data_IF_891264783106
#
_entry.id   IF_891264783106
#
_cell.length_a   1.000
_cell.length_b   1.000
_cell.length_c   1.000
_cell.angle_alpha   90.00
_cell.angle_beta   90.00
_cell.angle_gamma   90.00
#
_symmetry.space_group_name_H-M   'P 1'
#
loop_
_entity.id
_entity.type
_entity.pdbx_description
1 polymer ?
#
# COMPACT_ATOMS: atom_id res chain seq x y z
N UNK A 1 -29.42 25.38 -39.71
CA UNK A 1 -30.03 26.09 -39.75
C UNK A 1 -30.08 27.48 -39.22
N UNK A 2 -28.71 27.89 -38.93
CA UNK A 2 -28.32 29.42 -38.80
C UNK A 2 -28.13 30.78 -39.85
N UNK A 3 -29.01 31.17 -40.19
CA UNK A 3 -29.28 32.10 -41.29
C UNK A 3 -28.89 33.55 -40.26
N UNK A 4 -27.08 33.75 -40.60
CA UNK A 4 -26.84 35.32 -40.30
C UNK A 4 -27.55 36.30 -40.79
N UNK A 5 -28.73 36.96 -40.50
CA UNK A 5 -29.44 38.05 -40.85
C UNK A 5 -28.34 39.12 -40.56
N UNK A 6 -27.24 39.81 -41.49
CA UNK A 6 -26.69 40.72 -41.49
C UNK A 6 -27.25 41.58 -42.44
N UNK A 7 -27.79 42.90 -40.99
CA UNK A 7 -28.48 43.35 -40.86
C UNK A 7 -27.96 44.54 -42.58
N UNK A 8 -28.74 44.96 -43.73
CA UNK A 8 -28.51 45.71 -44.52
C UNK A 8 -27.70 46.93 -44.55
N UNK A 9 -27.85 47.72 -43.46
CA UNK A 9 -27.77 48.80 -43.02
C UNK A 9 -26.66 49.42 -42.98
N UNK A 10 -25.62 48.88 -42.97
CA UNK A 10 -23.72 48.82 -42.58
C UNK A 10 -23.99 48.85 -44.04
N UNK A 11 -23.86 48.54 -44.66
CA UNK A 11 -23.27 48.33 -45.75
C UNK A 11 -23.35 49.60 -47.25
N UNK A 12 -24.07 50.30 -46.58
CA UNK A 12 -23.93 52.19 -47.27
C UNK A 12 -23.55 53.02 -47.41
N UNK A 13 -22.70 53.45 -45.97
CA UNK A 13 -21.60 54.39 -46.01
C UNK A 13 -20.25 54.30 -46.72
N UNK A 14 -19.99 53.33 -47.32
CA UNK A 14 -18.21 52.97 -47.35
C UNK A 14 -18.22 53.37 -49.34
N UNK A 15 -17.29 54.28 -49.49
CA UNK A 15 -17.24 54.78 -50.99
C UNK A 15 -16.54 53.22 -51.63
N UNK A 16 -17.16 53.09 -52.95
CA UNK A 16 -16.93 51.55 -53.41
C UNK A 16 -15.23 51.81 -53.70
N UNK A 17 -14.83 52.15 -54.14
CA UNK A 17 -13.01 52.37 -54.27
C UNK A 17 -12.11 52.08 -53.26
N UNK A 18 -12.52 52.05 -52.06
CA UNK A 18 -11.48 51.86 -51.03
C UNK A 18 -11.77 50.81 -49.97
N UNK A 19 -13.33 50.47 -50.10
CA UNK A 19 -13.81 48.68 -49.84
C UNK A 19 -12.94 48.08 -50.95
N UNK A 20 -12.71 47.80 -52.03
CA UNK A 20 -11.89 47.34 -53.32
C UNK A 20 -10.78 46.77 -52.66
N UNK A 21 -9.63 47.83 -52.25
CA UNK A 21 -8.52 47.67 -51.69
C UNK A 21 -8.16 47.08 -50.51
N UNK A 22 -9.11 47.45 -49.69
CA UNK A 22 -8.97 46.75 -48.31
C UNK A 22 -9.51 45.66 -48.14
N UNK A 23 -10.62 44.93 -49.06
CA UNK A 23 -10.78 43.49 -49.61
C UNK A 23 -9.95 42.50 -50.50
N UNK A 24 -8.92 43.29 -50.59
CA UNK A 24 -7.64 42.72 -51.46
C UNK A 24 -6.88 42.66 -50.81
N UNK A 25 -6.54 43.77 -50.11
CA UNK A 25 -5.51 43.49 -48.79
C UNK A 25 -5.45 42.60 -47.72
N UNK A 26 -7.21 42.32 -47.29
CA UNK A 26 -7.32 41.38 -46.13
C UNK A 26 -7.45 39.36 -46.96
N UNK A 27 -7.70 39.50 -47.85
CA UNK A 27 -7.77 38.53 -48.58
C UNK A 27 -6.24 37.91 -48.93
N UNK A 28 -5.27 39.01 -49.36
CA UNK A 28 -4.29 38.53 -49.59
C UNK A 28 -3.10 38.37 -48.63
N UNK A 29 -3.95 38.72 -47.29
CA UNK A 29 -3.19 38.63 -46.44
C UNK A 29 -3.65 37.61 -45.64
N UNK A 30 -4.72 37.00 -46.17
CA UNK A 30 -5.17 35.23 -45.27
C UNK A 30 -4.85 34.59 -46.32
N UNK A 31 -4.58 34.55 -47.56
CA UNK A 31 -3.76 33.75 -48.47
C UNK A 31 -2.52 33.38 -48.21
N UNK A 32 -1.66 34.55 -47.33
CA UNK A 32 -0.40 34.51 -47.33
C UNK A 32 0.13 33.30 -45.84
N UNK A 33 -1.42 33.81 -45.11
CA UNK A 33 -1.54 33.02 -44.12
C UNK A 33 -1.40 31.80 -43.87
N UNK A 34 -2.42 31.17 -45.19
CA UNK A 34 -2.73 30.22 -45.50
C UNK A 34 -1.95 29.33 -46.28
N UNK A 35 -1.25 29.68 -47.05
CA UNK A 35 0.11 29.09 -47.90
C UNK A 35 1.31 28.75 -46.75
N UNK A 36 0.97 29.81 -45.32
CA UNK A 36 2.70 29.28 -44.23
C UNK A 36 2.21 27.94 -43.44
N UNK A 37 0.68 28.31 -43.18
CA UNK A 37 0.17 26.86 -42.83
C UNK A 37 -0.10 25.87 -43.33
N UNK A 38 0.12 25.56 -44.88
CA UNK A 38 0.15 24.51 -45.15
C UNK A 38 1.44 24.18 -45.64
N UNK A 39 2.11 24.91 -45.56
CA UNK A 39 3.79 24.97 -45.93
C UNK A 39 4.15 24.33 -44.55
N UNK A 40 4.31 24.81 -43.49
CA UNK A 40 4.39 23.61 -41.82
C UNK A 40 3.73 22.24 -42.05
N UNK A 41 2.46 21.98 -42.21
CA UNK A 41 1.56 21.11 -42.17
C UNK A 41 2.57 19.94 -43.07
N UNK A 42 2.67 20.64 -44.15
CA UNK A 42 3.46 19.48 -45.42
C UNK A 42 4.77 19.41 -45.25
N UNK A 43 5.35 20.03 -43.85
CA UNK A 43 6.62 19.93 -43.62
C UNK A 43 7.02 18.58 -42.31
N UNK A 44 5.69 18.97 -41.50
CA UNK A 44 4.84 18.29 -40.50
C UNK A 44 5.29 16.89 -40.72
N UNK A 45 4.06 16.66 -42.20
CA UNK A 45 3.53 15.24 -42.59
C UNK A 45 4.94 14.61 -43.50
N UNK A 46 5.84 14.98 -43.95
CA UNK A 46 7.00 14.91 -44.89
C UNK A 46 8.36 14.21 -43.50
N UNK A 47 7.80 15.07 -42.09
CA UNK A 47 8.85 14.78 -41.24
C UNK A 47 8.31 13.15 -40.23
N UNK A 48 7.02 13.28 -40.30
CA UNK A 48 6.04 12.12 -39.46
C UNK A 48 6.46 10.88 -40.45
N UNK A 49 6.16 11.03 -41.48
CA UNK A 49 6.41 9.91 -42.72
C UNK A 49 7.70 9.42 -42.62
N UNK A 50 8.75 10.11 -42.34
CA UNK A 50 10.11 9.66 -42.64
C UNK A 50 10.66 9.20 -40.92
N UNK A 51 10.07 9.43 -40.28
CA UNK A 51 10.63 9.36 -38.93
C UNK A 51 9.23 7.80 -38.43
N UNK A 52 8.21 7.62 -38.91
CA UNK A 52 7.26 6.95 -38.70
C UNK A 52 7.66 5.27 -37.67
N UNK A 53 8.50 4.81 -38.67
CA UNK A 53 9.14 3.61 -38.45
C UNK A 53 9.98 3.90 -37.40
N UNK A 54 10.68 4.71 -37.10
CA UNK A 54 11.67 4.85 -35.81
C UNK A 54 10.79 4.67 -34.41
N UNK A 55 9.62 5.59 -34.67
CA UNK A 55 8.60 5.82 -33.77
C UNK A 55 7.61 4.84 -33.15
N UNK A 56 7.47 4.09 -34.53
CA UNK A 56 6.57 2.62 -34.05
C UNK A 56 7.35 2.03 -33.27
N UNK A 57 9.15 1.31 -34.01
CA UNK A 57 9.88 0.84 -32.98
C UNK A 57 10.09 1.28 -31.39
N UNK A 58 10.21 2.23 -31.24
CA UNK A 58 10.34 3.18 -29.93
C UNK A 58 8.89 2.87 -29.13
N UNK A 59 7.91 2.99 -29.50
CA UNK A 59 6.65 2.47 -28.92
C UNK A 59 6.51 0.84 -28.68
N UNK A 60 7.00 0.50 -29.87
CA UNK A 60 7.01 -0.83 -29.47
C UNK A 60 8.01 -1.10 -28.31
N UNK A 61 9.03 -0.87 -28.26
CA UNK A 61 10.14 -1.00 -27.35
C UNK A 61 9.50 -0.70 -25.67
N UNK A 62 8.96 0.56 -25.91
CA UNK A 62 8.28 0.57 -24.67
C UNK A 62 7.21 -0.25 -24.28
N UNK A 63 6.01 -0.63 -24.97
CA UNK A 63 5.27 -2.25 -24.64
C UNK A 63 5.89 -2.65 -23.86
N UNK A 64 6.90 -2.98 -24.22
CA UNK A 64 7.62 -4.60 -24.15
C UNK A 64 8.46 -4.00 -22.94
N UNK A 65 9.04 -3.01 -22.84
CA UNK A 65 9.43 -3.09 -21.35
C UNK A 65 8.77 -2.57 -20.44
N UNK A 66 6.92 -2.10 -20.45
CA UNK A 66 6.07 -2.20 -19.63
C UNK A 66 5.39 -3.67 -19.22
N UNK A 67 5.48 -4.54 -20.04
CA UNK A 67 4.93 -5.63 -20.02
C UNK A 67 6.03 -6.75 -19.25
N UNK A 68 7.01 -6.69 -19.55
CA UNK A 68 8.77 -7.62 -18.71
C UNK A 68 8.48 -6.79 -17.50
N UNK A 69 8.23 -5.56 -17.41
CA UNK A 69 8.12 -4.60 -15.78
C UNK A 69 7.33 -5.25 -14.75
N UNK A 70 5.59 -5.06 -15.59
CA UNK A 70 4.49 -6.30 -15.24
C UNK A 70 4.76 -7.35 -14.26
N UNK A 71 5.64 -8.09 -15.35
CA UNK A 71 5.78 -9.54 -14.81
C UNK A 71 6.80 -9.73 -14.02
N UNK A 72 7.55 -8.84 -13.98
CA UNK A 72 9.02 -8.87 -12.87
C UNK A 72 8.17 -8.54 -11.45
N UNK A 73 7.42 -7.63 -11.27
CA UNK A 73 6.90 -6.92 -10.08
C UNK A 73 5.90 -7.70 -9.67
N UNK A 74 4.94 -9.20 -10.71
CA UNK A 74 4.50 -9.99 -9.96
C UNK A 74 4.70 -11.29 -9.46
N UNK A 75 6.12 -11.94 -9.98
CA UNK A 75 6.85 -12.55 -8.75
C UNK A 75 7.43 -12.10 -8.44
N UNK A 76 8.58 -10.92 -7.83
CA UNK A 76 8.77 -10.33 -6.57
C UNK A 76 7.83 -10.32 -5.63
N UNK A 77 6.16 -9.62 -6.23
CA UNK A 77 4.81 -10.04 -4.84
C UNK A 77 4.51 -11.38 -4.64
N UNK A 78 4.58 -12.28 -5.57
CA UNK A 78 4.81 -13.60 -5.06
C UNK A 78 5.95 -14.46 -3.93
N UNK A 79 7.47 -13.69 -4.14
CA UNK A 79 8.25 -14.32 -3.56
C UNK A 79 8.46 -13.44 -2.04
N UNK A 80 7.80 -12.09 -2.06
CA UNK A 80 7.76 -11.62 -0.89
C UNK A 80 6.32 -12.18 0.06
N UNK A 81 5.61 -12.38 -0.46
CA UNK A 81 4.09 -12.93 -0.06
C UNK A 81 4.90 -14.51 0.30
N UNK A 82 5.49 -15.32 -0.24
CA UNK A 82 6.19 -16.49 0.26
C UNK A 82 6.80 -16.30 1.38
N UNK A 83 7.72 -15.44 1.51
CA UNK A 83 8.87 -15.22 1.88
C UNK A 83 7.85 -14.77 3.76
N UNK A 84 7.30 -13.61 3.38
CA UNK A 84 6.27 -13.09 4.35
C UNK A 84 5.97 -14.14 5.59
N UNK A 85 5.20 -15.33 4.78
CA UNK A 85 4.00 -16.66 4.99
C UNK A 85 5.33 -17.26 5.74
N UNK A 86 6.36 -17.58 5.29
CA UNK A 86 7.41 -18.58 5.90
C UNK A 86 8.28 -18.14 7.25
N UNK A 87 7.93 -16.70 7.21
CA UNK A 87 8.90 -15.95 8.15
C UNK A 87 7.60 -16.20 9.41
N UNK A 88 6.27 -15.67 9.22
CA UNK A 88 5.50 -15.68 9.92
C UNK A 88 4.89 -17.27 10.82
N UNK A 89 5.55 -18.47 9.68
CA UNK A 89 5.67 -19.58 10.31
C UNK A 89 6.69 -20.00 11.37
N UNK A 90 7.74 -19.38 10.65
CA UNK A 90 8.93 -19.41 11.95
C UNK A 90 8.91 -18.64 13.09
N UNK A 91 8.50 -17.79 12.93
CA UNK A 91 7.86 -16.63 14.34
C UNK A 91 7.03 -17.55 15.58
N UNK A 92 5.50 -17.96 14.58
CA UNK A 92 4.88 -18.42 15.55
C UNK A 92 5.31 -20.14 15.98
N UNK A 93 5.96 -20.68 15.43
CA UNK A 93 6.93 -22.04 16.07
C UNK A 93 7.85 -21.29 17.31
N UNK A 94 8.47 -20.20 17.20
CA UNK A 94 9.50 -19.63 18.45
C UNK A 94 8.78 -18.97 19.45
N UNK A 95 7.45 -18.82 18.84
CA UNK A 95 6.30 -18.51 19.88
C UNK A 95 5.99 -19.83 20.83
N UNK A 96 5.55 -20.70 20.40
CA UNK A 96 4.81 -21.97 21.06
C UNK A 96 6.16 -22.74 21.57
N UNK A 97 7.34 -22.51 21.18
CA UNK A 97 8.69 -23.37 21.83
C UNK A 97 8.79 -22.58 23.51
N UNK A 98 8.82 -21.05 22.73
CA UNK A 98 8.67 -20.21 24.02
C UNK A 98 7.95 -20.47 25.28
N UNK A 99 6.34 -20.45 25.20
CA UNK A 99 5.34 -21.11 25.50
C UNK A 99 5.72 -22.13 26.40
N UNK A 100 5.84 -23.53 25.73
CA UNK A 100 5.88 -24.68 26.17
C UNK A 100 7.34 -24.53 27.20
N UNK A 101 8.44 -23.69 26.95
CA UNK A 101 9.31 -23.74 28.04
C UNK A 101 8.62 -23.06 29.21
N UNK A 102 7.96 -22.08 29.23
CA UNK A 102 7.63 -21.02 30.34
C UNK A 102 6.50 -22.07 31.37
N UNK A 103 6.00 -22.70 30.29
CA UNK A 103 5.09 -24.13 31.07
C UNK A 103 5.61 -25.03 32.01
N UNK A 104 7.10 -25.41 31.29
CA UNK A 104 7.96 -26.57 31.87
C UNK A 104 8.49 -26.19 32.67
N UNK A 105 9.03 -24.65 32.99
CA UNK A 105 9.75 -24.24 33.89
C UNK A 105 8.71 -24.30 35.62
N UNK A 106 7.49 -24.24 35.35
CA UNK A 106 6.59 -24.16 36.51
C UNK A 106 5.97 -25.72 36.99
N UNK A 107 6.05 -25.43 38.28
CA UNK A 107 5.61 -26.98 38.76
C UNK A 107 4.26 -26.79 38.54
N UNK A 108 3.48 -26.03 38.95
CA UNK A 108 1.95 -25.27 38.13
C UNK A 108 2.01 -24.31 37.66
N UNK A 109 1.25 -24.32 36.51
CA UNK A 109 0.85 -23.05 35.72
C UNK A 109 -0.04 -22.21 36.02
N UNK A 110 0.58 -20.93 36.16
CA UNK A 110 -0.19 -19.97 36.69
C UNK A 110 -1.86 -19.89 36.03
N UNK A 111 -2.98 -19.31 36.36
CA UNK A 111 -3.97 -18.89 35.53
C UNK A 111 -3.85 -18.37 34.20
N UNK A 112 -3.32 -17.42 33.76
CA UNK A 112 -2.64 -16.73 33.11
C UNK A 112 -2.26 -17.75 31.69
N UNK A 113 -1.24 -18.82 32.02
CA UNK A 113 -1.08 -19.70 31.17
C UNK A 113 -1.53 -20.43 30.98
N UNK A 114 -2.65 -20.83 31.88
CA UNK A 114 -3.63 -21.66 31.22
C UNK A 114 -4.53 -20.78 30.46
N UNK A 115 -5.10 -20.36 30.48
CA UNK A 115 -5.29 -19.31 30.26
C UNK A 115 -5.52 -18.98 28.44
N UNK A 116 -3.88 -19.05 28.24
CA UNK A 116 -2.89 -18.20 26.82
C UNK A 116 -3.28 -19.74 26.51
N UNK A 117 -2.83 -21.09 26.95
CA UNK A 117 -2.87 -22.00 26.36
C UNK A 117 -3.93 -22.34 25.43
N UNK A 118 -5.72 -22.07 26.36
CA UNK A 118 -6.77 -22.51 25.97
C UNK A 118 -6.58 -21.43 24.96
N UNK A 119 -6.56 -20.25 24.97
CA UNK A 119 -6.19 -19.24 23.33
C UNK A 119 -5.77 -19.75 22.29
N UNK A 120 -4.71 -20.17 22.50
CA UNK A 120 -3.87 -21.21 21.33
C UNK A 120 -4.49 -22.18 21.18
N UNK A 121 -5.19 -22.76 21.67
CA UNK A 121 -5.91 -23.68 21.29
C UNK A 121 -7.09 -23.53 20.59
N UNK A 122 -7.92 -22.34 20.55
CA UNK A 122 -9.33 -21.60 20.29
C UNK A 122 -8.57 -21.09 19.07
N UNK A 123 -7.42 -20.37 19.07
CA UNK A 123 -6.76 -19.81 17.77
C UNK A 123 -6.70 -20.67 16.37
N UNK A 124 -5.84 -21.98 17.17
CA UNK A 124 -5.87 -23.77 16.30
C UNK A 124 -6.71 -23.95 15.21
N UNK A 125 -8.20 -24.04 16.06
CA UNK A 125 -9.45 -24.18 15.52
C UNK A 125 -10.02 -23.13 14.73
N UNK A 126 -9.33 -21.79 14.95
CA UNK A 126 -10.29 -21.03 14.09
C UNK A 126 -11.19 -20.40 14.54
N UNK A 127 -11.35 -20.23 16.29
CA UNK A 127 -12.54 -19.94 16.56
C UNK A 127 -11.82 -18.57 17.39
N UNK A 128 -11.62 -18.02 16.41
CA UNK A 128 -10.66 -16.34 16.40
C UNK A 128 -11.69 -15.47 18.03
N UNK A 129 -13.36 -15.17 17.81
CA UNK A 129 -13.85 -14.77 18.44
C UNK A 129 -13.35 -15.16 20.12
N UNK A 130 -13.84 -16.70 20.51
CA UNK A 130 -13.28 -17.12 21.34
C UNK A 130 -11.61 -16.69 21.94
N UNK A 131 -11.29 -17.33 21.34
CA UNK A 131 -9.67 -17.09 21.51
C UNK A 131 -8.96 -15.36 21.64
N UNK A 132 -9.72 -14.53 21.51
CA UNK A 132 -10.06 -12.76 21.77
C UNK A 132 -10.15 -13.09 22.65
N UNK A 133 -10.88 -13.43 23.25
CA UNK A 133 -11.82 -13.25 24.55
C UNK A 133 -10.85 -13.99 25.59
N UNK A 134 -10.41 -14.92 25.69
CA UNK A 134 -9.40 -16.17 26.77
C UNK A 134 -8.11 -15.29 26.67
N UNK A 135 -7.57 -14.41 25.70
CA UNK A 135 -6.66 -13.81 25.55
C UNK A 135 -6.70 -12.22 26.40
N UNK A 136 -7.50 -11.50 26.09
CA UNK A 136 -8.03 -10.94 26.96
C UNK A 136 -8.02 -10.73 28.02
N UNK A 137 -9.04 -11.85 28.74
CA UNK A 137 -8.95 -12.90 30.39
C UNK A 137 -7.81 -12.89 30.44
N UNK A 138 -6.55 -13.42 29.95
CA UNK A 138 -5.45 -13.46 30.60
C UNK A 138 -4.30 -12.22 30.74
N UNK A 139 -4.61 -11.02 29.86
CA UNK A 139 -4.22 -10.08 30.03
C UNK A 139 -4.42 -9.87 31.42
N UNK A 140 -6.22 -9.45 31.59
CA UNK A 140 -6.70 -9.33 33.12
C UNK A 140 -6.34 -10.13 34.30
N UNK A 141 -5.68 -11.06 33.94
CA UNK A 141 -5.38 -11.62 35.33
C UNK A 141 -3.96 -11.39 35.45
N UNK A 142 -2.87 -11.60 34.68
CA UNK A 142 -1.59 -10.44 34.87
C UNK A 142 -1.81 -9.01 35.40
N UNK A 143 -2.71 -8.10 35.27
CA UNK A 143 -2.78 -6.83 35.61
C UNK A 143 -3.32 -6.76 37.37
N UNK A 144 -3.53 -8.12 37.81
CA UNK A 144 -4.22 -8.29 39.33
C UNK A 144 -3.04 -8.74 39.78
N UNK A 145 -2.62 -9.57 39.16
CA UNK A 145 -1.45 -10.18 40.17
C UNK A 145 -0.19 -9.00 40.38
N UNK A 146 -0.24 -8.70 41.69
CA UNK A 146 1.05 -7.59 42.57
C UNK A 146 2.29 -8.24 41.90
N UNK A 147 2.23 -9.47 41.17
CA UNK A 147 3.59 -10.19 40.81
C UNK A 147 4.61 -9.13 39.46
N UNK A 148 5.45 -8.32 40.26
CA UNK A 148 6.51 -7.49 39.14
C UNK A 148 7.55 -8.62 38.82
N UNK A 149 7.49 -9.68 39.06
CA UNK A 149 8.51 -10.93 38.14
C UNK A 149 8.42 -10.99 36.98
N UNK A 150 9.87 -11.50 36.36
CA UNK A 150 9.80 -11.23 34.67
C UNK A 150 9.30 -12.28 34.34
N UNK A 151 8.86 -13.46 34.70
CA UNK A 151 7.54 -14.47 34.26
C UNK A 151 6.20 -13.85 34.30
N UNK A 152 5.68 -12.81 35.13
CA UNK A 152 4.59 -11.99 34.60
C UNK A 152 4.71 -11.12 33.20
N UNK A 153 5.42 -10.75 33.39
CA UNK A 153 6.14 -9.88 32.13
C UNK A 153 6.10 -10.34 30.74
N UNK A 154 6.79 -12.18 30.79
CA UNK A 154 6.59 -12.77 29.75
C UNK A 154 5.14 -13.14 29.05
N UNK A 155 4.52 -13.51 30.31
CA UNK A 155 2.80 -13.81 30.33
C UNK A 155 2.22 -12.87 29.86
N UNK A 156 2.19 -11.87 29.96
CA UNK A 156 1.75 -10.10 29.48
C UNK A 156 1.91 -10.10 28.40
N UNK A 157 3.59 -10.13 27.81
CA UNK A 157 3.73 -10.19 26.21
C UNK A 157 3.32 -11.46 25.41
N UNK A 158 3.00 -12.03 25.42
CA UNK A 158 2.90 -13.92 24.88
C UNK A 158 1.02 -13.27 24.95
N UNK A 159 0.52 -13.25 25.85
CA UNK A 159 -1.02 -12.97 25.81
C UNK A 159 -1.33 -11.56 25.19
N UNK A 160 -0.52 -10.72 24.95
CA UNK A 160 -0.90 -9.16 24.12
C UNK A 160 -0.36 -9.70 22.69
N UNK A 161 0.56 -10.38 22.17
CA UNK A 161 1.25 -11.33 20.83
C UNK A 161 0.49 -12.26 20.09
N UNK A 162 -0.40 -13.40 20.88
CA UNK A 162 -1.79 -13.92 20.88
C UNK A 162 -2.75 -13.21 20.44
N UNK A 163 -3.32 -12.26 21.45
CA UNK A 163 -4.26 -11.06 20.90
C UNK A 163 -4.18 -10.39 19.48
N UNK A 164 -3.05 -10.26 19.04
CA UNK A 164 -2.76 -9.35 18.01
C UNK A 164 -3.18 -10.24 16.96
N UNK A 165 -2.21 -11.45 16.57
CA UNK A 165 -2.32 -12.43 15.80
C UNK A 165 -3.66 -13.24 15.68
N UNK A 166 -4.46 -13.48 16.83
CA UNK A 166 -5.99 -13.47 16.61
C UNK A 166 -6.96 -12.20 15.78
N UNK A 167 -6.34 -11.25 16.51
CA UNK A 167 -7.07 -10.11 15.58
C UNK A 167 -6.51 -9.64 14.23
N UNK A 168 -5.59 -9.89 13.87
CA UNK A 168 -5.15 -9.86 12.67
C UNK A 168 -6.12 -11.20 11.85
N UNK A 169 -5.90 -11.90 12.08
CA UNK A 169 -6.42 -12.88 11.45
C UNK A 169 -8.00 -13.24 11.46
N UNK A 170 -8.12 -12.66 12.42
CA UNK A 170 -9.98 -12.17 12.36
C UNK A 170 -9.93 -11.04 11.25
N UNK A 171 -9.11 -10.53 10.53
CA UNK A 171 -9.34 -8.64 9.48
C UNK A 171 -9.37 -7.61 10.43
N UNK A 172 -9.02 -7.98 12.03
CA UNK A 172 -9.02 -6.47 12.59
C UNK A 172 -7.85 -5.91 13.01
N UNK A 173 -7.08 -5.29 11.56
CA UNK A 173 -6.17 -4.89 11.84
C UNK A 173 -6.01 -4.01 12.36
N UNK A 174 -6.65 -3.08 12.87
CA UNK A 174 -6.57 -1.66 13.66
C UNK A 174 -6.03 -2.06 14.91
N UNK A 175 -6.83 -2.84 15.36
CA UNK A 175 -6.83 -3.58 16.84
C UNK A 175 -5.89 -4.12 16.83
N UNK A 176 -5.36 -5.10 15.99
CA UNK A 176 -4.19 -6.01 16.15
C UNK A 176 -3.16 -4.77 16.27
N UNK A 177 -2.58 -4.10 15.43
CA UNK A 177 -1.63 -2.50 15.72
C UNK A 177 -1.61 -2.09 17.09
N UNK A 178 -2.63 -1.63 17.70
CA UNK A 178 -3.03 -1.22 18.47
C UNK A 178 -2.58 -1.96 19.78
N UNK A 179 -2.77 -3.49 20.03
CA UNK A 179 -2.78 -4.39 20.67
C UNK A 179 -1.46 -5.01 20.50
N UNK A 180 -0.13 -4.56 19.72
CA UNK A 180 1.09 -4.53 19.78
C UNK A 180 1.73 -3.51 20.04
N UNK A 181 1.09 -2.10 19.91
CA UNK A 181 1.46 -1.02 20.41
C UNK A 181 1.87 -1.65 21.92
N UNK A 182 0.58 -1.71 22.61
CA UNK A 182 0.29 -1.27 23.84
C UNK A 182 1.44 -2.56 24.29
N UNK A 183 1.66 -3.75 23.62
CA UNK A 183 3.08 -4.65 23.98
C UNK A 183 4.37 -3.76 23.85
N UNK A 184 4.62 -2.74 23.04
CA UNK A 184 5.62 -2.17 22.88
C UNK A 184 5.98 -0.83 24.12
N UNK A 185 4.78 -0.58 24.76
CA UNK A 185 4.81 0.42 25.36
C UNK A 185 5.74 -0.84 27.10
N UNK A 186 5.56 -2.23 27.21
CA UNK A 186 5.63 -2.89 28.15
C UNK A 186 6.89 -2.87 27.96
N UNK A 187 7.18 -4.06 26.79
CA UNK A 187 8.64 -4.12 26.55
C UNK A 187 8.70 -4.12 25.08
N UNK A 188 10.42 -3.36 24.72
CA UNK A 188 10.61 -3.36 23.01
C UNK A 188 11.18 -4.77 22.97
N UNK A 189 10.41 -5.45 22.65
CA UNK A 189 10.70 -7.03 21.74
C UNK A 189 11.22 -7.07 20.35
N UNK A 190 11.93 -7.49 19.79
CA UNK A 190 12.23 -7.53 18.24
C UNK A 190 10.93 -8.18 17.42
N UNK A 191 10.89 -9.42 18.34
CA UNK A 191 9.47 -10.09 18.04
C UNK A 191 8.04 -9.18 17.65
N UNK A 192 7.84 -8.33 18.42
CA UNK A 192 6.65 -7.47 18.34
C UNK A 192 6.90 -6.25 17.41
N UNK A 193 7.85 -5.96 17.36
CA UNK A 193 8.45 -5.07 16.17
C UNK A 193 7.92 -5.35 14.72
N UNK A 194 8.62 -7.11 14.81
CA UNK A 194 8.48 -7.65 13.12
C UNK A 194 6.91 -7.80 13.28
N UNK A 195 6.14 -8.16 14.28
CA UNK A 195 4.39 -8.63 13.84
C UNK A 195 3.85 -7.12 13.47
N UNK A 196 4.23 -6.46 14.27
CA UNK A 196 3.76 -4.81 13.81
C UNK A 196 4.19 -4.14 12.50
N UNK A 197 4.92 -4.79 11.88
CA UNK A 197 5.71 -4.35 10.50
C UNK A 197 4.61 -5.36 9.56
N UNK A 198 4.31 -6.78 9.79
CA UNK A 198 3.64 -7.40 9.12
C UNK A 198 2.12 -6.83 9.39
N UNK A 199 1.26 -6.82 9.88
CA UNK A 199 0.09 -5.76 10.40
C UNK A 199 -0.12 -4.49 9.70
N UNK A 200 1.10 -3.48 10.02
CA UNK A 200 1.17 -2.67 8.38
C UNK A 200 1.41 -2.67 7.30
N UNK A 201 1.84 -4.03 6.95
CA UNK A 201 2.05 -4.64 5.25
C UNK A 201 1.04 -4.99 4.99
N UNK A 202 -0.10 -5.84 5.85
CA UNK A 202 -1.68 -6.05 5.76
C UNK A 202 -2.58 -4.52 5.14
N UNK A 203 -1.92 -3.73 6.42
CA UNK A 203 -2.97 -2.82 6.23
C UNK A 203 -2.59 -1.93 4.70
N UNK A 204 -1.44 -2.11 4.71
CA UNK A 204 -1.28 -1.39 3.09
C UNK A 204 -0.33 0.04 3.44
N UNK A 205 0.01 -0.30 4.84
CA UNK A 205 0.69 1.13 5.13
C UNK A 205 2.30 1.07 5.19
N UNK A 206 3.00 0.84 3.90
CA UNK A 206 4.40 0.46 3.90
C UNK A 206 5.50 1.44 4.53
N UNK A 207 5.45 2.59 4.23
CA UNK A 207 6.16 3.10 5.24
C UNK A 207 6.30 2.86 6.43
N UNK A 208 4.77 2.98 7.41
CA UNK A 208 5.22 2.42 8.73
C UNK A 208 5.85 0.92 8.88
N UNK A 209 5.30 -0.02 7.99
CA UNK A 209 5.90 -1.58 7.89
C UNK A 209 7.59 -1.37 7.84
N UNK A 210 7.73 -0.74 6.86
CA UNK A 210 9.76 -0.18 6.74
C UNK A 210 10.09 -0.24 8.34
N UNK A 211 9.36 0.76 8.70
CA UNK A 211 10.42 1.69 10.29
C UNK A 211 9.75 0.27 11.15
N UNK A 212 9.05 -0.18 11.35
CA UNK A 212 8.90 -1.39 12.54
C UNK A 212 9.64 -2.80 12.12
N UNK A 213 10.27 -2.56 10.87
CA UNK A 213 11.38 -3.89 10.46
C UNK A 213 12.83 -3.49 10.82
N UNK A 214 12.47 -2.08 10.24
CA UNK A 214 13.97 -1.59 10.89
C UNK A 214 14.56 -1.37 12.31
N UNK A 215 13.11 -1.14 12.83
CA UNK A 215 13.79 -1.15 14.58
C UNK A 215 13.45 -2.56 15.21
N UNK A 216 12.84 -3.82 14.22
CA UNK A 216 12.92 -5.00 14.49
C UNK A 216 14.12 -5.55 14.47
N UNK A 217 14.91 -5.21 13.61
CA UNK A 217 16.66 -5.40 13.09
C UNK A 217 17.38 -4.91 14.19
N UNK A 218 17.46 -3.71 14.78
CA UNK A 218 18.01 -2.96 15.50
C UNK A 218 17.98 -3.34 17.21
N UNK A 219 16.45 -4.16 17.29
CA UNK A 219 16.71 -4.63 18.69
C UNK A 219 17.21 -6.39 18.84
N UNK A 220 17.46 -6.84 17.41
CA UNK A 220 17.84 -8.00 17.44
C UNK A 220 19.92 -7.68 17.66
N UNK A 221 20.51 -6.98 17.70
CA UNK A 221 21.67 -6.22 17.57
C UNK A 221 22.12 -6.26 18.86
#
# INVERSE_FOLDING_TARGET
NWRLDLKASTIDRLKPSENRAEFVQLSSAKAGKLEQTNHEISRLQRFGRKYWPLLALLEFLALIGASLNGVLSRKRREEIERLNKQMREIMQRLEDEKFEELSSKRTRPSETLSLIGEAKKAYSKGKYANAKQLFIDAISSVNNDDNSNEDALEENLSARKGLAMTLSAAGDLVAAAAALEDALEIHADSTVFGMLGDVYTDMGELAKAGEMYDKCLEAMD
#
